data_IF_108386223262
#
_entry.id   IF_108386223262
#
_cell.length_a   1.000
_cell.length_b   1.000
_cell.length_c   1.000
_cell.angle_alpha   90.00
_cell.angle_beta   90.00
_cell.angle_gamma   90.00
#
_symmetry.space_group_name_H-M   'P 1'
#
loop_
_entity.id
_entity.type
_entity.pdbx_description
1 polymer ?
#
# COMPACT_ATOMS: atom_id res chain seq x y z
N UNK A 1 4.47 5.07 -1.99
CA UNK A 1 3.54 4.64 -2.79
C UNK A 1 2.78 2.78 -2.68
N UNK A 2 1.67 2.52 -3.26
CA UNK A 2 1.22 1.44 -2.71
C UNK A 2 0.72 0.56 -4.53
N UNK A 3 1.43 -0.31 -4.58
CA UNK A 3 1.19 -0.89 -5.49
C UNK A 3 0.27 -2.49 -5.23
N UNK A 4 -0.87 -2.43 -6.69
CA UNK A 4 -1.89 -3.41 -6.49
C UNK A 4 -2.14 -3.56 -7.99
N UNK A 5 -2.70 -4.74 -8.02
CA UNK A 5 -3.02 -5.68 -9.44
C UNK A 5 -4.16 -5.43 -9.58
N UNK A 6 -5.01 -4.22 -10.74
CA UNK A 6 -5.86 -3.68 -11.34
C UNK A 6 -7.22 -4.89 -12.10
N UNK A 7 -6.65 -6.07 -12.29
CA UNK A 7 -7.13 -6.93 -13.04
C UNK A 7 -8.74 -7.58 -11.81
N UNK A 8 -7.79 -7.67 -10.32
CA UNK A 8 -8.12 -8.45 -9.56
C UNK A 8 -8.02 -7.72 -8.62
N UNK A 9 -7.70 -7.05 -8.21
CA UNK A 9 -7.94 -6.01 -6.93
C UNK A 9 -8.17 -4.76 -7.05
N UNK A 10 -8.81 -4.23 -5.90
CA UNK A 10 -9.17 -2.81 -5.49
C UNK A 10 -8.49 -2.23 -4.55
N UNK A 11 -8.26 -1.00 -4.38
CA UNK A 11 -7.07 -0.50 -3.43
C UNK A 11 -7.88 1.16 -3.05
N UNK A 12 -8.18 0.69 -1.97
CA UNK A 12 -8.88 2.20 -1.23
C UNK A 12 -7.85 2.61 0.20
N UNK A 13 -8.11 4.02 0.06
CA UNK A 13 -7.07 4.89 0.87
C UNK A 13 -8.12 5.44 2.18
N UNK A 14 -7.83 4.67 2.63
CA UNK A 14 -8.67 5.17 4.20
C UNK A 14 -8.01 6.33 4.93
N UNK A 15 -7.31 6.47 5.06
CA UNK A 15 -6.93 7.49 5.84
C UNK A 15 -5.23 7.64 5.35
N UNK A 16 -5.16 9.12 5.53
CA UNK A 16 -4.26 10.11 5.29
C UNK A 16 -3.50 11.48 6.00
N UNK A 17 -2.63 11.36 7.07
CA UNK A 17 -2.81 11.91 8.00
C UNK A 17 -1.32 12.39 8.13
N UNK A 18 -0.68 13.99 8.12
CA UNK A 18 0.31 14.38 9.51
C UNK A 18 0.08 14.59 10.68
N UNK A 19 1.00 14.24 11.54
CA UNK A 19 1.33 14.51 12.97
C UNK A 19 1.80 15.86 13.11
N UNK A 20 1.58 16.71 13.20
CA UNK A 20 2.82 18.20 13.40
C UNK A 20 2.61 18.74 14.94
N UNK A 21 3.55 18.52 15.68
CA UNK A 21 3.57 19.39 16.93
C UNK A 21 2.35 18.95 17.79
N UNK A 22 1.63 17.58 17.92
CA UNK A 22 0.76 16.64 18.55
C UNK A 22 -0.63 17.23 17.94
N UNK A 23 -0.93 18.06 16.62
CA UNK A 23 -2.05 17.93 15.77
C UNK A 23 -2.10 17.57 15.08
N UNK A 24 -3.05 16.57 14.45
CA UNK A 24 -3.50 16.00 13.58
C UNK A 24 -4.37 16.47 12.30
N UNK A 25 -3.24 16.25 10.70
CA UNK A 25 -4.06 17.17 9.67
C UNK A 25 -4.44 16.26 8.66
N UNK A 26 -5.61 16.36 8.32
CA UNK A 26 -6.20 15.48 7.31
C UNK A 26 -5.51 15.84 5.86
N UNK A 27 -4.52 14.77 5.10
CA UNK A 27 -4.18 15.14 3.48
C UNK A 27 -4.76 14.99 2.74
N UNK A 28 -5.74 14.26 2.77
CA UNK A 28 -6.34 13.42 1.68
C UNK A 28 -6.66 14.52 0.70
N UNK A 29 -7.28 15.19 0.93
CA UNK A 29 -7.46 16.62 -0.35
C UNK A 29 -6.54 17.65 -0.80
N UNK A 30 -5.03 17.17 0.04
CA UNK A 30 -4.04 18.06 -0.51
C UNK A 30 -2.78 17.17 -1.21
N UNK A 31 -2.59 16.24 -0.96
CA UNK A 31 -2.20 15.15 -1.33
C UNK A 31 -2.35 15.10 -2.68
N UNK A 32 -0.73 14.95 -3.55
CA UNK A 32 -0.99 14.63 -4.77
C UNK A 32 -0.59 13.01 -5.29
N UNK A 33 -1.57 13.05 -5.96
CA UNK A 33 -1.85 11.68 -6.66
C UNK A 33 -1.92 11.25 -8.16
N UNK A 34 -0.83 10.11 -8.28
CA UNK A 34 -0.40 9.77 -9.54
C UNK A 34 -0.96 8.63 -9.94
N UNK A 35 -1.80 7.71 -10.57
CA UNK A 35 -1.36 6.28 -10.93
C UNK A 35 -0.43 6.38 -11.95
N UNK A 36 0.81 5.52 -11.64
CA UNK A 36 1.37 4.92 -12.79
C UNK A 36 1.07 3.54 -12.83
N UNK A 37 1.59 3.37 -14.33
CA UNK A 37 1.84 1.83 -14.63
C UNK A 37 3.60 1.67 -14.93
N UNK A 38 3.57 0.80 -13.68
CA UNK A 38 5.17 0.44 -13.29
C UNK A 38 5.10 -1.30 -14.39
N UNK A 39 5.88 -1.37 -15.25
CA UNK A 39 5.95 -2.58 -15.64
C UNK A 39 6.96 -3.35 -15.43
N UNK A 40 7.27 -3.49 -14.58
CA UNK A 40 8.90 -3.78 -13.67
C UNK A 40 9.92 -5.01 -14.32
N UNK A 41 8.93 -5.77 -15.50
CA UNK A 41 9.28 -7.17 -16.02
C UNK A 41 9.41 -6.60 -17.67
N UNK A 42 9.46 -5.15 -17.98
CA UNK A 42 9.55 -4.44 -19.54
C UNK A 42 10.72 -5.35 -20.08
N UNK A 43 11.93 -4.74 -19.59
CA UNK A 43 13.49 -5.47 -19.93
C UNK A 43 13.30 -6.88 -19.94
N UNK A 44 12.77 -7.47 -19.74
CA UNK A 44 12.37 -9.07 -19.59
C UNK A 44 10.93 -9.63 -20.50
N UNK A 45 10.50 -8.42 -20.91
CA UNK A 45 9.24 -8.83 -22.02
C UNK A 45 8.01 -9.25 -21.16
N UNK A 46 8.04 -8.91 -20.18
CA UNK A 46 6.90 -8.86 -18.92
C UNK A 46 5.91 -7.70 -18.59
N UNK A 47 4.85 -7.73 -19.10
CA UNK A 47 4.41 -6.85 -18.83
C UNK A 47 3.03 -7.69 -17.67
N UNK A 48 3.22 -7.19 -16.72
CA UNK A 48 2.52 -7.34 -15.25
C UNK A 48 0.69 -6.73 -15.25
N UNK A 49 0.74 -5.48 -15.95
CA UNK A 49 -0.14 -4.42 -15.50
C UNK A 49 -0.12 -4.13 -13.95
N UNK A 50 0.71 -4.34 -13.61
CA UNK A 50 0.69 -3.82 -12.10
C UNK A 50 0.60 -2.01 -12.24
N UNK A 51 -0.59 -1.77 -11.39
CA UNK A 51 -0.10 0.09 -10.65
C UNK A 51 -0.02 0.26 -9.73
N UNK A 52 0.62 1.40 -9.77
CA UNK A 52 1.56 1.85 -8.26
C UNK A 52 0.49 3.42 -8.28
N UNK A 53 0.15 3.58 -7.09
CA UNK A 53 -0.53 4.57 -6.55
C UNK A 53 0.60 5.41 -5.67
N UNK A 54 0.93 6.35 -6.53
CA UNK A 54 1.88 7.33 -6.02
C UNK A 54 1.08 8.22 -5.00
N UNK A 55 2.25 8.37 -4.09
CA UNK A 55 1.28 9.93 -3.31
C UNK A 55 2.32 10.77 -2.59
N UNK A 56 2.30 11.83 -2.95
CA UNK A 56 3.10 12.98 -2.64
C UNK A 56 2.55 14.15 -1.80
N UNK A 57 3.35 13.84 -0.25
CA UNK A 57 2.21 14.74 0.87
C UNK A 57 3.73 16.11 0.63
N UNK A 58 2.50 17.01 0.38
CA UNK A 58 3.41 18.56 0.23
C UNK A 58 3.83 19.03 1.75
N UNK A 59 4.71 20.15 1.76
CA UNK A 59 4.95 20.85 3.27
C UNK A 59 5.30 19.62 4.37
N UNK A 60 5.79 18.50 3.84
CA UNK A 60 6.28 18.12 5.22
C UNK A 60 7.88 18.28 5.89
N UNK A 61 7.51 18.68 6.94
CA UNK A 61 8.88 19.10 7.77
C UNK A 61 9.82 17.96 8.98
N UNK A 62 10.63 18.25 9.27
CA UNK A 62 11.45 17.40 10.08
C UNK A 62 10.47 17.51 11.69
N UNK A 63 10.09 16.23 11.93
CA UNK A 63 9.53 16.12 13.39
C UNK A 63 8.06 15.73 13.15
N UNK A 64 7.84 15.64 11.76
CA UNK A 64 6.30 15.19 11.41
C UNK A 64 6.17 13.77 11.62
N UNK A 65 4.93 13.04 11.43
CA UNK A 65 4.88 12.34 11.89
C UNK A 65 3.24 11.27 10.40
N UNK A 66 4.33 10.23 9.48
CA UNK A 66 3.26 10.70 8.73
C UNK A 66 2.18 9.07 9.04
N UNK A 67 0.96 9.04 8.97
CA UNK A 67 0.10 8.17 9.57
C UNK A 67 -1.04 7.73 8.03
N UNK A 68 -1.24 6.72 8.07
CA UNK A 68 -1.63 6.48 6.51
C UNK A 68 -2.31 4.82 6.57
N UNK A 69 -3.68 4.17 6.24
CA UNK A 69 -4.24 3.28 6.05
C UNK A 69 -4.83 2.87 5.21
N UNK A 70 -4.50 1.51 4.13
CA UNK A 70 -4.83 1.38 3.14
C UNK A 70 -5.80 0.12 3.25
N UNK A 71 -6.87 -0.03 2.34
CA UNK A 71 -7.52 -1.40 2.17
C UNK A 71 -7.28 -1.91 0.73
N UNK A 72 -6.37 -3.28 0.36
CA UNK A 72 -6.52 -4.06 -0.75
C UNK A 72 -7.16 -5.14 -0.76
N UNK A 73 -8.56 -5.24 -1.48
CA UNK A 73 -9.66 -6.21 -2.09
C UNK A 73 -9.14 -6.94 -3.31
N UNK A 74 -9.53 -8.23 -2.66
CA UNK A 74 -9.52 -9.12 -4.01
C UNK A 74 -7.94 -10.05 -3.92
N UNK A 75 -8.37 -11.23 -4.73
CA UNK A 75 -7.26 -12.05 -4.64
C UNK A 75 -7.03 -12.68 -6.54
N UNK A 76 -5.43 -12.89 -6.54
CA UNK A 76 -5.35 -13.31 -7.96
C UNK A 76 -6.40 -15.24 -8.39
N UNK A 77 -6.64 -14.86 -8.95
CA UNK A 77 -7.20 -16.27 -9.30
C UNK A 77 -6.99 -17.39 -10.00
N UNK A 78 -5.81 -17.49 -10.69
CA UNK A 78 -4.89 -18.14 -10.53
C UNK A 78 -4.62 -19.25 -9.06
N UNK A 79 -4.60 -18.72 -7.81
CA UNK A 79 -4.68 -19.51 -7.01
C UNK A 79 -6.10 -20.21 -6.02
N UNK A 80 -7.67 -20.18 -7.13
CA UNK A 80 -8.47 -20.62 -6.66
C UNK A 80 -8.86 -20.25 -5.01
N UNK A 81 -9.11 -21.06 -4.29
CA UNK A 81 -9.11 -21.52 -2.99
C UNK A 81 -8.49 -21.10 -2.06
N UNK A 82 -7.08 -21.49 -2.45
CA UNK A 82 -5.84 -20.44 -2.07
C UNK A 82 -5.42 -19.58 -1.48
N UNK A 83 -4.79 -19.07 -0.47
CA UNK A 83 -3.95 -18.02 -0.13
C UNK A 83 -3.04 -18.40 0.08
N UNK A 84 -2.23 -17.23 -0.69
CA UNK A 84 -0.71 -16.72 -0.90
C UNK A 84 -0.33 -15.66 -0.59
N UNK A 85 0.71 -14.86 0.43
CA UNK A 85 0.98 -13.47 0.53
C UNK A 85 2.50 -13.95 1.02
N UNK A 86 3.04 -12.66 0.74
CA UNK A 86 4.59 -12.88 1.52
C UNK A 86 4.39 -10.98 2.07
N UNK A 87 5.48 -11.16 3.16
CA UNK A 87 5.20 -10.22 4.17
C UNK A 87 6.92 -9.73 5.11
N UNK A 88 7.79 -9.06 4.44
CA UNK A 88 8.59 -8.65 4.50
C UNK A 88 8.84 -8.41 6.36
N UNK A 89 9.48 -9.11 6.79
CA UNK A 89 9.59 -8.85 8.58
C UNK A 89 10.29 -7.25 8.56
N UNK A 90 11.69 -6.92 8.14
CA UNK A 90 12.47 -5.98 7.89
C UNK A 90 11.93 -4.57 7.01
N UNK A 91 12.66 -3.29 7.34
CA UNK A 91 12.60 -2.48 6.82
C UNK A 91 14.11 -2.04 6.76
N UNK A 92 14.22 -1.01 5.52
CA UNK A 92 14.97 -0.01 5.45
C UNK A 92 15.99 0.95 6.58
N UNK A 93 14.84 0.91 7.56
CA UNK A 93 15.18 1.34 8.93
C UNK A 93 14.56 1.10 10.29
N UNK A 94 14.92 1.64 11.46
CA UNK A 94 14.65 1.08 12.60
C UNK A 94 13.29 0.66 12.50
N UNK A 95 12.66 -0.16 13.34
CA UNK A 95 11.25 -0.40 13.31
C UNK A 95 10.80 -0.78 14.73
N UNK A 96 9.56 0.07 15.00
CA UNK A 96 9.56 -0.06 16.67
C UNK A 96 8.60 -1.01 16.78
N UNK A 97 7.15 -1.47 16.01
CA UNK A 97 6.27 -2.34 15.68
C UNK A 97 5.81 -2.69 14.63
N UNK A 98 5.59 -3.99 14.45
CA UNK A 98 4.74 -4.65 13.77
C UNK A 98 4.10 -5.92 13.98
N UNK A 99 2.60 -5.56 13.39
CA UNK A 99 1.42 -6.71 13.73
C UNK A 99 1.43 -7.23 12.45
N UNK A 100 1.17 -8.27 12.44
CA UNK A 100 1.23 -9.26 11.16
C UNK A 100 -0.17 -10.08 11.79
N UNK A 101 -1.87 -10.18 10.50
CA UNK A 101 -2.41 -10.88 11.26
C UNK A 101 -3.37 -11.62 10.04
N UNK A 102 -3.06 -13.03 9.84
CA UNK A 102 -3.77 -13.75 9.19
C UNK A 102 -4.95 -14.13 10.00
N UNK A 103 -6.37 -14.05 9.12
CA UNK A 103 -7.66 -14.98 9.13
C UNK A 103 -8.11 -15.65 7.98
N UNK A 104 -8.06 -16.88 8.04
CA UNK A 104 -8.87 -17.94 7.33
C UNK A 104 -10.06 -18.52 7.90
N UNK A 105 -10.57 -18.93 7.32
CA UNK A 105 -11.96 -19.82 7.33
C UNK A 105 -11.49 -21.25 8.16
N UNK A 106 -12.10 -21.47 8.65
CA UNK A 106 -11.54 -22.66 9.89
C UNK A 106 -11.72 -24.20 8.93
N UNK A 107 -12.74 -24.12 7.82
CA UNK A 107 -13.64 -25.48 7.32
C UNK A 107 -12.85 -25.65 5.88
N UNK A 108 -11.41 -24.91 5.45
CA UNK A 108 -10.74 -25.91 4.60
C UNK A 108 -10.02 -26.99 4.89
#
# INVERSE_FOLDING_TARGET
SIDYQPQYQQLALNSLEVWRDGKRIDMRKQAHYARLRRESGLEDGLIDGALTLSITLPDLRVGDRVDYGVTITGSNPVFGKGYYDVFDARYGVALGERRVRVRHPADM
#
